data_IF_664662733135
#
_entry.id   IF_664662733135
#
_cell.length_a   1.000
_cell.length_b   1.000
_cell.length_c   1.000
_cell.angle_alpha   90.00
_cell.angle_beta   90.00
_cell.angle_gamma   90.00
#
_symmetry.space_group_name_H-M   'P 1'
#
loop_
_entity.id
_entity.type
_entity.pdbx_description
1 polymer ?
#
# COMPACT_ATOMS: atom_id res chain seq x y z
N UNK A 1 -41.79 59.44 32.93
CA UNK A 1 -41.61 57.98 33.15
C UNK A 1 -41.14 57.16 31.33
N UNK A 2 -39.99 56.36 31.82
CA UNK A 2 -38.97 56.09 30.59
C UNK A 2 -39.60 54.60 30.55
N UNK A 3 -39.28 54.31 29.39
CA UNK A 3 -39.62 52.48 28.79
C UNK A 3 -38.20 51.97 29.18
N UNK A 4 -38.68 50.93 29.73
CA UNK A 4 -37.52 50.16 30.18
C UNK A 4 -37.16 48.86 28.73
N UNK A 5 -36.16 49.48 27.99
CA UNK A 5 -35.53 48.39 26.76
C UNK A 5 -35.04 47.12 27.74
N UNK A 6 -35.85 46.21 26.96
CA UNK A 6 -35.66 44.74 27.17
C UNK A 6 -34.59 44.58 26.34
N UNK A 7 -33.51 43.77 26.48
CA UNK A 7 -32.60 43.24 26.56
C UNK A 7 -33.45 41.76 25.23
N UNK A 8 -33.65 41.80 24.03
CA UNK A 8 -33.40 40.38 23.66
C UNK A 8 -32.49 39.64 23.26
N UNK A 9 -31.97 38.94 24.12
CA UNK A 9 -31.27 38.26 24.02
C UNK A 9 -31.42 37.24 22.78
N UNK A 10 -31.10 37.40 21.66
CA UNK A 10 -30.92 36.62 20.51
C UNK A 10 -30.03 35.76 20.67
N UNK A 11 -30.45 33.94 21.32
CA UNK A 11 -29.33 33.03 21.06
C UNK A 11 -29.51 32.32 19.71
N UNK A 12 -27.75 33.29 19.51
CA UNK A 12 -27.26 32.44 18.23
C UNK A 12 -27.27 30.81 18.16
N UNK A 13 -27.91 30.61 17.31
CA UNK A 13 -27.48 28.87 17.10
C UNK A 13 -26.79 28.66 16.26
N UNK A 14 -25.42 28.66 17.19
CA UNK A 14 -23.90 27.98 16.55
C UNK A 14 -24.40 26.91 16.64
N UNK A 15 -23.79 26.24 15.63
CA UNK A 15 -23.62 25.20 15.35
C UNK A 15 -24.82 24.08 14.88
N UNK A 16 -25.02 24.41 13.89
CA UNK A 16 -25.76 23.50 12.62
C UNK A 16 -25.72 23.38 11.40
N UNK A 17 -24.51 23.42 11.39
CA UNK A 17 -23.68 23.55 9.83
C UNK A 17 -23.21 22.09 10.10
N UNK A 18 -23.24 20.88 9.27
CA UNK A 18 -22.77 19.78 8.92
C UNK A 18 -21.31 20.00 8.72
N UNK A 19 -20.31 20.33 9.12
CA UNK A 19 -19.12 20.19 8.78
C UNK A 19 -19.21 18.93 7.87
N UNK A 20 -18.61 19.34 6.46
CA UNK A 20 -17.87 17.79 5.79
C UNK A 20 -16.93 17.30 5.87
N UNK A 21 -16.77 16.13 6.76
CA UNK A 21 -15.73 15.15 7.25
C UNK A 21 -15.32 14.77 5.53
N UNK A 22 -14.48 15.35 4.91
CA UNK A 22 -14.09 15.13 3.81
C UNK A 22 -13.29 14.22 4.38
N UNK A 23 -13.15 12.59 4.07
CA UNK A 23 -12.78 11.41 4.45
C UNK A 23 -11.65 11.67 2.94
N UNK A 24 -10.06 11.85 3.22
CA UNK A 24 -9.32 11.54 2.34
C UNK A 24 -9.29 10.30 1.64
N UNK A 25 -10.18 10.10 0.55
CA UNK A 25 -10.50 8.83 -0.05
C UNK A 25 -9.34 8.42 -0.99
N UNK A 26 -9.13 7.53 -1.43
CA UNK A 26 -8.04 7.10 -2.58
C UNK A 26 -8.51 6.30 -3.49
N UNK A 27 -7.58 6.50 -4.84
CA UNK A 27 -8.16 6.36 -6.21
C UNK A 27 -7.31 5.30 -6.80
N UNK A 28 -7.09 5.15 -7.92
CA UNK A 28 -6.35 4.53 -8.94
C UNK A 28 -6.42 4.21 -10.35
N UNK A 29 -5.33 4.93 -10.85
CA UNK A 29 -5.10 5.02 -12.57
C UNK A 29 -4.90 3.94 -12.91
N UNK A 30 -5.69 3.66 -14.00
CA UNK A 30 -5.12 2.08 -14.78
C UNK A 30 -4.24 2.76 -16.03
N UNK A 31 -3.16 2.40 -16.51
CA UNK A 31 -2.39 2.67 -18.24
C UNK A 31 -2.34 0.64 -18.26
N UNK A 32 -2.35 0.74 -19.57
CA UNK A 32 -2.47 -0.67 -20.58
C UNK A 32 -1.03 -0.84 -21.12
N UNK A 33 0.05 -1.46 -20.44
CA UNK A 33 0.93 -1.64 -21.01
C UNK A 33 1.51 -2.87 -21.99
N UNK A 34 1.09 -3.24 -22.86
CA UNK A 34 0.72 -4.04 -23.58
C UNK A 34 0.29 -5.04 -23.29
N UNK A 35 0.32 -6.42 -22.62
CA UNK A 35 -0.17 -7.32 -21.98
C UNK A 35 -0.36 -6.90 -20.44
N UNK A 36 0.24 -6.49 -20.13
CA UNK A 36 0.35 -6.05 -18.56
C UNK A 36 -0.57 -4.66 -18.11
N UNK A 37 -1.11 -4.52 -16.83
CA UNK A 37 -1.76 -3.53 -16.40
C UNK A 37 -0.57 -2.79 -15.41
N UNK A 38 -0.48 -1.57 -15.82
CA UNK A 38 -0.10 -0.50 -14.62
C UNK A 38 -1.39 0.32 -13.89
N UNK A 39 -0.97 -0.22 -12.43
CA UNK A 39 -2.49 0.51 -12.04
C UNK A 39 -1.33 1.20 -10.29
N UNK A 40 -1.55 2.76 -10.46
CA UNK A 40 -1.38 3.87 -9.85
C UNK A 40 -2.24 4.24 -8.60
N UNK A 41 -1.85 3.63 -7.42
CA UNK A 41 -2.73 3.85 -6.41
C UNK A 41 -2.20 5.14 -5.67
N UNK A 42 -2.94 5.98 -5.41
CA UNK A 42 -3.25 7.36 -4.51
C UNK A 42 -3.75 7.76 -4.19
N UNK A 43 -3.57 8.61 -3.04
CA UNK A 43 -4.61 9.41 -2.29
C UNK A 43 -5.51 10.41 -2.72
N UNK A 44 -6.57 11.36 -2.66
CA UNK A 44 -7.25 12.32 -3.11
C UNK A 44 -6.46 13.55 -3.59
N UNK A 45 -5.21 13.74 -2.17
CA UNK A 45 -4.23 15.03 -2.31
C UNK A 45 -3.49 14.75 -3.33
N UNK A 46 -3.36 13.20 -3.89
CA UNK A 46 -2.50 13.06 -5.51
C UNK A 46 -1.10 12.36 -4.73
N UNK A 47 -0.87 11.79 -3.33
CA UNK A 47 0.43 11.59 -2.98
C UNK A 47 0.38 9.57 -3.59
N UNK A 48 1.21 9.20 -3.61
CA UNK A 48 1.16 7.75 -3.97
C UNK A 48 0.91 7.10 -2.56
N UNK A 49 0.01 5.80 -2.50
CA UNK A 49 -0.03 5.12 -1.77
C UNK A 49 0.97 3.76 -1.64
N UNK A 50 2.45 4.74 -1.37
CA UNK A 50 3.55 3.70 -1.49
C UNK A 50 4.05 2.56 -0.48
N UNK A 51 4.66 1.50 -1.04
CA UNK A 51 5.25 0.70 -0.09
C UNK A 51 3.92 -0.06 1.10
N UNK A 52 2.74 -0.25 0.54
CA UNK A 52 1.68 -0.55 1.33
C UNK A 52 1.53 -1.99 0.57
N UNK A 53 0.52 -2.95 1.72
CA UNK A 53 0.29 -4.21 0.93
C UNK A 53 -1.20 -3.89 -0.18
N UNK A 54 -0.74 -5.12 -0.72
CA UNK A 54 -2.26 -5.01 -1.92
C UNK A 54 -2.21 -6.65 -2.33
N UNK A 55 -3.66 -6.79 -2.55
CA UNK A 55 -4.20 -8.31 -2.89
C UNK A 55 -5.11 -7.77 -4.06
N UNK A 56 -4.76 -9.23 -4.81
CA UNK A 56 -5.45 -8.94 -6.12
C UNK A 56 -6.85 -10.20 -5.68
N UNK A 57 -8.40 -9.71 -5.67
CA UNK A 57 -9.12 -10.63 -5.56
C UNK A 57 -10.27 -10.77 -6.67
N UNK A 58 -10.32 -12.25 -6.28
CA UNK A 58 -11.71 -12.38 -7.35
C UNK A 58 -12.74 -12.32 -7.13
N UNK A 59 -13.81 -12.32 -7.93
CA UNK A 59 -15.13 -11.82 -7.88
C UNK A 59 -15.68 -12.59 -6.49
N UNK A 60 -15.45 -13.70 -6.42
CA UNK A 60 -15.69 -14.52 -4.98
C UNK A 60 -14.88 -14.20 -3.85
N UNK A 61 -14.22 -13.09 -3.59
CA UNK A 61 -13.33 -12.53 -3.07
C UNK A 61 -12.17 -13.56 -2.76
N UNK A 62 -11.93 -13.95 -3.62
CA UNK A 62 -10.69 -15.33 -2.98
C UNK A 62 -9.25 -14.38 -3.56
N UNK A 63 -8.36 -14.33 -2.86
CA UNK A 63 -7.07 -14.26 -3.33
C UNK A 63 -6.22 -14.87 -4.23
N UNK A 64 -6.10 -13.97 -5.41
CA UNK A 64 -5.22 -14.27 -6.49
C UNK A 64 -3.84 -14.15 -6.34
N UNK A 65 -3.70 -12.91 -5.92
CA UNK A 65 -2.04 -12.06 -5.97
C UNK A 65 -2.03 -11.38 -4.99
N UNK A 66 -1.06 -11.10 -4.48
CA UNK A 66 -0.47 -10.06 -3.02
C UNK A 66 0.92 -9.76 -3.55
N UNK A 67 0.83 -8.45 -2.79
CA UNK A 67 2.10 -8.24 -2.70
C UNK A 67 2.38 -6.49 -2.08
N UNK A 68 3.17 -6.11 -2.40
CA UNK A 68 3.91 -4.25 -2.01
C UNK A 68 3.63 -3.70 -3.23
N UNK A 69 2.78 -2.41 -3.02
CA UNK A 69 3.41 -1.38 -4.19
C UNK A 69 4.48 -0.83 -4.18
N UNK A 70 4.77 -0.29 -4.90
CA UNK A 70 6.39 0.00 -5.12
C UNK A 70 6.37 1.89 -4.79
N UNK A 71 7.67 2.17 -4.53
CA UNK A 71 7.65 3.80 -4.14
C UNK A 71 6.37 4.57 -4.96
N UNK A 72 6.40 4.46 -5.97
CA UNK A 72 5.36 5.35 -6.80
C UNK A 72 4.06 4.70 -6.64
N UNK A 73 3.34 4.11 -6.19
CA UNK A 73 2.46 3.42 -5.75
C UNK A 73 1.48 2.34 -6.42
N UNK A 74 2.69 2.33 -7.92
CA UNK A 74 2.29 1.28 -8.69
C UNK A 74 1.97 0.21 -9.05
N UNK A 75 1.49 -0.85 -9.21
CA UNK A 75 1.17 -2.24 -9.03
C UNK A 75 1.23 -2.87 -10.72
N UNK A 76 1.50 -3.89 -11.20
CA UNK A 76 1.99 -4.53 -12.36
C UNK A 76 1.38 -5.88 -12.23
N UNK A 77 0.05 -6.46 -13.30
CA UNK A 77 -0.30 -7.34 -12.82
C UNK A 77 -0.62 -8.06 -15.11
N UNK A 78 -0.64 -8.68 -14.79
CA UNK A 78 -1.11 -9.69 -15.74
C UNK A 78 -2.57 -9.67 -15.57
N UNK A 79 -4.00 -9.66 -16.31
CA UNK A 79 -5.22 -9.57 -16.02
C UNK A 79 -6.19 -10.76 -16.24
N UNK A 80 -6.93 -11.15 -15.58
CA UNK A 80 -7.38 -11.92 -16.09
C UNK A 80 -9.01 -11.75 -16.67
N UNK A 81 -8.81 -11.81 -18.64
CA UNK A 81 -9.67 -10.92 -19.16
C UNK A 81 -11.19 -11.35 -18.90
N UNK A 82 -11.41 -12.86 -18.46
CA UNK A 82 -12.81 -13.71 -18.57
C UNK A 82 -13.26 -13.26 -17.01
N UNK A 83 -12.69 -12.91 -16.37
CA UNK A 83 -13.16 -12.77 -14.84
C UNK A 83 -12.76 -10.98 -14.25
N UNK A 84 -13.94 -10.74 -13.50
CA UNK A 84 -13.39 -9.66 -13.02
C UNK A 84 -12.43 -10.06 -11.69
N UNK A 85 -12.00 -9.02 -11.63
CA UNK A 85 -10.55 -9.17 -10.46
C UNK A 85 -10.93 -7.57 -9.74
N UNK A 86 -10.51 -7.61 -8.53
CA UNK A 86 -10.19 -6.32 -7.72
C UNK A 86 -8.90 -5.91 -6.59
N UNK A 87 -8.23 -5.15 -7.11
CA UNK A 87 -6.77 -4.62 -6.49
C UNK A 87 -7.38 -3.74 -5.03
N UNK A 88 -7.05 -4.30 -3.78
CA UNK A 88 -7.47 -3.82 -2.94
C UNK A 88 -6.18 -3.19 -1.98
N UNK A 89 -5.78 -2.05 -1.49
CA UNK A 89 -4.63 -1.89 -1.28
C UNK A 89 -5.10 -0.75 0.14
N UNK A 90 -4.60 -1.24 1.27
CA UNK A 90 -4.51 -0.75 2.62
C UNK A 90 -4.03 -0.19 3.01
N UNK A 91 -3.98 0.77 4.06
CA UNK A 91 -2.62 1.43 4.84
C UNK A 91 -2.58 0.74 6.21
N UNK A 92 -2.11 1.74 7.14
CA UNK A 92 -1.89 1.79 8.84
C UNK A 92 -2.85 2.46 9.65
N UNK A 93 -3.43 3.10 8.53
CA UNK A 93 -4.29 4.37 9.20
C UNK A 93 -5.97 4.00 8.56
N UNK A 94 -6.60 3.04 8.46
CA UNK A 94 -7.51 2.70 7.56
C UNK A 94 -8.16 3.34 5.92
N UNK A 95 -7.24 3.71 5.78
CA UNK A 95 -7.61 4.10 4.17
C UNK A 95 -7.43 2.78 3.49
N UNK A 96 -8.63 2.75 2.42
CA UNK A 96 -8.80 1.43 1.25
C UNK A 96 -9.05 1.86 0.26
N UNK A 97 -8.11 1.66 -0.70
CA UNK A 97 -8.54 1.55 -1.70
C UNK A 97 -9.35 -0.06 -2.95
N UNK A 98 -10.20 0.23 -3.51
CA UNK A 98 -10.84 -0.73 -3.85
C UNK A 98 -11.30 -0.49 -5.72
N UNK A 99 -10.28 -1.18 -6.41
CA UNK A 99 -10.12 -0.95 -7.70
C UNK A 99 -10.74 -2.06 -8.42
N UNK A 100 -12.14 -1.67 -9.42
CA UNK A 100 -11.98 -2.97 -10.04
C UNK A 100 -11.61 -3.17 -11.22
N UNK A 101 -10.84 -4.51 -11.54
CA UNK A 101 -10.34 -4.44 -13.01
C UNK A 101 -11.47 -5.53 -13.90
N UNK A 102 -12.42 -5.32 -14.81
CA UNK A 102 -13.00 -5.56 -15.60
C UNK A 102 -12.80 -5.16 -17.06
N UNK A 103 -13.13 -6.30 -17.85
CA UNK A 103 -12.60 -6.64 -19.08
C UNK A 103 -13.53 -4.68 -20.26
N UNK A 104 -14.55 -4.07 -19.35
CA UNK A 104 -14.82 -3.26 -19.81
C UNK A 104 -14.08 -1.67 -19.83
N UNK A 105 -13.60 -1.79 -18.81
CA UNK A 105 -12.65 -0.90 -18.24
C UNK A 105 -11.55 -0.87 -18.71
N UNK A 106 -10.38 -1.90 -19.39
CA UNK A 106 -9.43 -2.28 -19.77
C UNK A 106 -9.71 -1.59 -21.25
N UNK A 107 -10.74 -2.58 -21.81
CA UNK A 107 -10.63 -2.00 -23.36
C UNK A 107 -11.08 -0.02 -23.06
N UNK A 108 -12.12 -0.02 -22.50
CA UNK A 108 -12.43 2.08 -22.08
C UNK A 108 -10.54 2.50 -21.88
N UNK A 109 -10.13 2.10 -21.25
CA UNK A 109 -8.70 2.49 -20.77
C UNK A 109 -7.68 2.35 -22.41
N UNK A 110 -7.78 1.79 -23.01
CA UNK A 110 -7.13 0.89 -24.67
C UNK A 110 -8.21 2.68 -25.41
N UNK A 111 -8.97 2.33 -25.23
CA UNK A 111 -10.35 3.35 -26.22
C UNK A 111 -10.04 5.06 -25.86
N UNK A 112 -9.81 4.74 -24.77
CA UNK A 112 -9.28 6.49 -24.25
C UNK A 112 -7.66 6.53 -24.57
N UNK A 113 -7.05 5.98 -25.14
CA UNK A 113 -5.32 5.97 -25.44
C UNK A 113 -4.44 5.77 -24.34
N UNK A 114 -5.00 5.18 -23.10
CA UNK A 114 -4.05 4.87 -21.94
C UNK A 114 -3.28 3.54 -22.41
N UNK A 115 -2.62 3.83 -23.70
CA UNK A 115 -1.64 3.11 -23.78
C UNK A 115 -0.43 3.43 -23.74
N UNK A 116 0.35 2.57 -22.42
CA UNK A 116 1.97 2.96 -22.60
C UNK A 116 2.66 2.12 -23.54
N UNK A 117 3.55 2.45 -25.16
CA UNK A 117 3.86 1.71 -25.70
C UNK A 117 5.07 1.08 -24.80
N UNK A 118 5.28 0.04 -24.69
CA UNK A 118 6.34 -0.61 -23.13
C UNK A 118 7.86 -0.44 -24.19
N UNK A 119 8.48 1.11 -24.05
CA UNK A 119 9.46 1.09 -24.04
C UNK A 119 10.69 0.03 -23.77
N UNK A 120 11.30 -0.86 -24.25
CA UNK A 120 11.92 -1.31 -24.60
C UNK A 120 13.64 -1.22 -24.48
N UNK A 121 13.63 0.11 -23.34
CA UNK A 121 15.03 0.51 -23.15
C UNK A 121 15.80 -0.68 -22.29
N UNK A 122 15.71 -1.41 -22.80
CA UNK A 122 17.35 -2.69 -22.57
C UNK A 122 18.15 -1.82 -23.02
N UNK A 123 18.48 -1.21 -21.99
CA UNK A 123 20.05 -0.85 -22.95
C UNK A 123 21.20 0.44 -21.86
N UNK A 124 20.93 -0.23 -20.95
CA UNK A 124 22.43 -0.05 -19.87
C UNK A 124 22.64 -0.93 -18.91
N UNK A 125 23.44 -2.20 -19.15
CA UNK A 125 23.53 -3.00 -18.07
C UNK A 125 24.09 -4.63 -18.51
N UNK A 126 25.23 -3.89 -19.89
CA UNK A 126 25.98 -5.45 -20.07
C UNK A 126 26.58 -5.90 -18.94
N UNK A 127 26.47 -6.70 -18.43
CA UNK A 127 27.42 -8.11 -17.71
C UNK A 127 26.81 -9.35 -18.69
N UNK A 128 28.11 -9.97 -19.37
CA UNK A 128 27.62 -10.57 -20.37
C UNK A 128 28.11 -12.05 -19.10
N UNK A 129 27.73 -13.62 -19.59
CA UNK A 129 28.19 -14.48 -19.50
C UNK A 129 27.21 -15.24 -18.58
N UNK A 130 26.01 -16.07 -19.08
CA UNK A 130 26.39 -17.08 -20.39
C UNK A 130 25.28 -18.07 -20.35
N UNK A 131 25.27 -18.85 -21.72
CA UNK A 131 24.46 -19.61 -22.21
C UNK A 131 24.40 -20.63 -21.05
N UNK A 132 22.88 -21.57 -20.97
CA UNK A 132 22.96 -22.86 -20.50
C UNK A 132 21.54 -22.92 -19.85
N UNK A 133 20.89 -23.42 -20.86
CA UNK A 133 19.42 -24.42 -20.93
C UNK A 133 18.54 -24.35 -19.57
N UNK A 134 17.58 -24.51 -20.09
CA UNK A 134 15.53 -24.94 -19.62
C UNK A 134 16.35 -25.97 -18.90
N UNK A 135 15.78 -25.57 -17.58
CA UNK A 135 15.56 -26.01 -16.21
C UNK A 135 15.24 -25.52 -15.14
N UNK A 136 14.73 -25.78 -14.26
CA UNK A 136 13.85 -25.67 -12.96
C UNK A 136 14.65 -24.27 -12.26
N UNK A 137 13.92 -23.21 -12.34
CA UNK A 137 14.23 -22.16 -11.61
C UNK A 137 15.06 -22.67 -9.93
N UNK A 138 16.11 -22.10 -9.51
CA UNK A 138 16.61 -22.97 -8.08
C UNK A 138 16.18 -22.15 -7.10
N UNK A 139 15.86 -22.26 -5.98
CA UNK A 139 15.30 -21.89 -4.50
C UNK A 139 15.82 -20.36 -4.93
N UNK A 140 15.58 -19.25 -4.57
CA UNK A 140 15.74 -18.03 -4.22
C UNK A 140 16.05 -18.07 -2.70
N UNK A 141 16.96 -18.50 -2.03
CA UNK A 141 17.65 -18.70 -0.81
C UNK A 141 18.15 -17.76 -0.15
N UNK A 142 18.03 -16.54 -1.05
CA UNK A 142 18.67 -15.27 -0.04
C UNK A 142 17.34 -14.33 0.31
N UNK A 143 16.16 -14.84 -0.46
CA UNK A 143 14.77 -14.56 0.11
C UNK A 143 13.84 -14.73 1.22
N UNK A 144 14.88 -16.36 1.29
CA UNK A 144 14.00 -17.16 2.75
C UNK A 144 15.18 -16.65 3.38
N UNK A 145 16.60 -16.57 3.34
CA UNK A 145 17.37 -16.48 4.55
C UNK A 145 17.08 -14.83 4.82
N UNK A 146 16.36 -13.53 4.40
CA UNK A 146 16.23 -12.42 4.84
C UNK A 146 15.42 -12.87 6.06
N UNK A 147 14.10 -13.25 5.89
CA UNK A 147 13.15 -13.81 6.86
C UNK A 147 13.68 -14.24 8.07
N UNK A 148 14.81 -15.01 7.95
CA UNK A 148 15.18 -15.69 9.35
C UNK A 148 15.75 -14.87 10.02
N UNK A 149 16.93 -14.76 9.55
CA UNK A 149 17.95 -13.28 9.88
C UNK A 149 17.24 -12.29 10.59
N UNK A 150 15.78 -11.51 10.58
CA UNK A 150 14.84 -10.90 11.60
C UNK A 150 14.70 -11.50 12.41
N UNK A 151 14.05 -12.77 12.37
CA UNK A 151 13.50 -13.34 13.77
C UNK A 151 14.60 -13.37 15.07
N UNK A 152 15.48 -14.31 14.28
CA UNK A 152 17.56 -14.20 14.94
C UNK A 152 17.38 -13.15 15.91
N UNK A 153 17.38 -11.96 14.97
CA UNK A 153 17.64 -10.47 15.13
C UNK A 153 16.93 -9.91 16.27
N UNK A 154 15.28 -10.24 16.28
CA UNK A 154 14.81 -9.76 17.28
C UNK A 154 14.78 -10.37 18.71
N UNK A 155 14.65 -11.74 17.99
CA UNK A 155 15.01 -12.64 19.14
C UNK A 155 16.12 -12.47 20.05
N UNK A 156 17.45 -12.20 19.69
CA UNK A 156 18.63 -11.39 20.64
C UNK A 156 18.37 -10.29 21.18
N UNK A 157 18.34 -9.47 20.28
CA UNK A 157 18.01 -8.08 20.41
C UNK A 157 16.90 -7.66 22.00
N UNK A 158 16.33 -8.86 22.57
CA UNK A 158 15.34 -9.06 23.37
C UNK A 158 16.01 -9.74 24.53
N UNK A 159 16.58 -10.83 24.00
CA UNK A 159 17.34 -11.26 25.25
C UNK A 159 18.74 -10.46 25.78
N UNK A 160 19.19 -9.46 25.53
CA UNK A 160 20.15 -8.64 25.30
C UNK A 160 19.27 -7.72 26.34
N UNK A 161 18.13 -6.94 26.32
CA UNK A 161 17.65 -5.96 26.92
C UNK A 161 17.20 -6.98 28.01
N UNK A 162 16.82 -7.61 28.31
CA UNK A 162 16.20 -8.06 29.70
C UNK A 162 17.21 -8.57 30.38
N UNK A 163 18.17 -9.03 29.95
CA UNK A 163 19.96 -9.70 30.77
C UNK A 163 20.32 -8.06 30.97
N UNK A 164 19.81 -7.34 30.41
CA UNK A 164 20.69 -5.60 31.18
C UNK A 164 20.12 -4.86 31.92
N UNK A 165 18.74 -5.45 32.12
CA UNK A 165 17.98 -5.39 33.37
C UNK A 165 18.04 -5.74 34.54
N UNK A 166 18.68 -7.01 34.93
CA UNK A 166 18.93 -8.02 36.13
C UNK A 166 20.07 -7.20 36.35
N UNK A 167 21.30 -6.50 35.89
CA UNK A 167 22.52 -5.81 36.18
C UNK A 167 21.97 -4.63 37.21
N UNK A 168 20.79 -3.90 36.97
CA UNK A 168 20.82 -2.70 37.29
C UNK A 168 19.86 -3.17 39.28
N UNK A 169 19.57 -4.59 39.04
CA UNK A 169 18.58 -5.07 40.11
C UNK A 169 20.00 -5.35 41.36
N UNK A 170 21.17 -6.01 40.94
CA UNK A 170 22.14 -6.42 41.46
C UNK A 170 23.20 -5.07 42.16
N UNK A 171 23.24 -4.31 41.99
CA UNK A 171 24.14 -3.11 41.76
C UNK A 171 23.06 -2.13 43.28
N UNK A 172 22.18 -2.87 43.76
CA UNK A 172 21.50 -1.88 44.50
C UNK A 172 21.34 -2.69 45.82
N UNK A 173 22.29 -3.65 46.17
CA UNK A 173 21.71 -5.04 47.52
C UNK A 173 22.73 -5.02 47.71
N UNK A 174 24.03 -4.10 48.13
CA UNK A 174 25.38 -4.14 48.95
C UNK A 174 25.33 -2.71 50.00
N UNK A 175 24.70 -1.98 50.83
CA UNK A 175 24.99 -1.45 51.62
C UNK A 175 24.55 -1.55 52.95
N UNK A 176 25.20 -2.49 53.61
CA UNK A 176 25.14 -3.20 55.08
C UNK A 176 26.40 -2.81 55.80
#
# INVERSE_FOLDING_TARGET
MSPRIGRLLILVPVCLVPLRAEGHGAGARMVVEGIELRLEASYNDGSPMANLPFQILDASSALVLSGTTSASGCVHIVPNLEKEERLVVRDSLGHRLVYRITRERILKAIEAGRIEARSSTLSDGVSEVGEGARGAEPLDWGRIGSGLGYLLGLTGLGAYWLNRRERKRSAHGHSS
#
